data_IF_216266947503
#
_entry.id   IF_216266947503
#
_cell.length_a   1.000
_cell.length_b   1.000
_cell.length_c   1.000
_cell.angle_alpha   90.00
_cell.angle_beta   90.00
_cell.angle_gamma   90.00
#
_symmetry.space_group_name_H-M   'P 1'
#
loop_
_entity.id
_entity.type
_entity.pdbx_description
1 polymer ?
#
# COMPACT_ATOMS: atom_id res chain seq x y z
N UNK A 1 -6.42 -35.09 -8.59
CA UNK A 1 -6.35 -34.37 -7.89
C UNK A 1 -6.31 -33.00 -8.54
N UNK A 2 -7.59 -32.07 -7.93
CA UNK A 2 -7.59 -30.92 -9.19
C UNK A 2 -6.28 -30.08 -7.74
N UNK A 3 -5.57 -29.45 -8.62
CA UNK A 3 -4.40 -28.56 -8.03
C UNK A 3 -5.35 -27.11 -7.14
N UNK A 4 -5.18 -26.87 -6.32
CA UNK A 4 -5.87 -25.51 -5.66
C UNK A 4 -5.15 -24.13 -6.53
N UNK A 5 -6.14 -23.78 -7.19
CA UNK A 5 -5.96 -22.88 -7.91
C UNK A 5 -4.86 -21.21 -7.44
N UNK A 6 -5.57 -21.05 -6.21
CA UNK A 6 -4.97 -20.03 -5.71
C UNK A 6 -3.14 -20.85 -5.36
N UNK A 7 -2.90 -21.89 -4.81
CA UNK A 7 -1.39 -22.23 -4.47
C UNK A 7 -1.10 -22.33 -6.19
N UNK A 8 -1.66 -22.46 -7.11
CA UNK A 8 -1.07 -22.43 -8.58
C UNK A 8 -0.50 -20.90 -8.72
N UNK A 9 -1.55 -20.08 -8.68
CA UNK A 9 -0.80 -18.64 -8.72
C UNK A 9 0.03 -18.57 -7.67
N UNK A 10 -0.16 -18.39 -6.43
CA UNK A 10 0.92 -18.27 -5.39
C UNK A 10 2.56 -18.81 -6.18
N UNK A 11 2.85 -20.40 -6.95
CA UNK A 11 3.53 -20.69 -7.16
C UNK A 11 3.99 -20.06 -8.66
N UNK A 12 2.96 -19.08 -9.55
CA UNK A 12 3.78 -18.91 -10.78
C UNK A 12 4.20 -17.36 -9.77
N UNK A 13 3.61 -16.65 -9.13
CA UNK A 13 3.76 -15.51 -8.43
C UNK A 13 5.25 -15.48 -7.82
N UNK A 14 5.62 -16.60 -7.09
CA UNK A 14 7.01 -17.09 -6.44
C UNK A 14 8.30 -16.12 -6.77
N UNK A 15 8.67 -16.28 -8.25
CA UNK A 15 9.56 -15.56 -8.79
C UNK A 15 9.92 -14.04 -8.20
N UNK A 16 8.76 -13.36 -8.57
CA UNK A 16 8.00 -12.02 -8.77
C UNK A 16 8.37 -11.16 -6.91
N UNK A 17 8.12 -12.30 -6.13
CA UNK A 17 7.84 -12.44 -4.74
C UNK A 17 9.23 -12.18 -4.03
N UNK A 18 10.24 -13.32 -4.61
CA UNK A 18 11.30 -13.25 -3.95
C UNK A 18 12.39 -11.96 -4.52
N UNK A 19 11.86 -11.99 -6.17
CA UNK A 19 12.11 -10.05 -6.09
C UNK A 19 12.25 -9.15 -4.69
N UNK A 20 10.96 -8.72 -4.41
CA UNK A 20 10.67 -7.72 -3.85
C UNK A 20 11.29 -8.18 -2.63
N UNK A 21 11.12 -9.17 -1.62
CA UNK A 21 11.63 -9.79 -0.79
C UNK A 21 13.14 -9.28 -0.69
N UNK A 22 13.97 -9.46 -1.42
CA UNK A 22 15.49 -9.34 -2.03
C UNK A 22 16.21 -7.92 -2.34
N UNK A 23 14.97 -7.44 -1.96
CA UNK A 23 15.33 -5.82 -2.60
C UNK A 23 15.77 -5.06 -1.18
N UNK A 24 16.43 -4.16 -1.69
CA UNK A 24 17.09 -3.86 -0.40
C UNK A 24 16.73 -2.32 0.06
N UNK A 25 15.56 -1.71 -0.40
CA UNK A 25 15.16 -0.21 0.35
C UNK A 25 14.92 -0.28 1.73
N UNK A 26 14.68 -1.25 2.83
CA UNK A 26 15.01 -1.25 3.74
C UNK A 26 16.03 -1.27 4.57
N UNK A 27 16.87 -1.67 3.90
CA UNK A 27 18.48 -1.65 4.55
C UNK A 27 18.77 -0.38 3.72
N UNK A 28 18.31 0.58 3.25
CA UNK A 28 19.26 1.62 3.01
C UNK A 28 18.76 2.91 4.06
N UNK A 29 17.90 3.05 4.65
CA UNK A 29 17.36 3.21 5.54
C UNK A 29 18.32 3.37 6.80
N UNK A 30 19.09 4.32 7.21
CA UNK A 30 20.77 4.50 8.12
C UNK A 30 20.36 5.76 9.03
N UNK A 31 19.29 6.67 8.51
CA UNK A 31 19.10 7.74 9.16
C UNK A 31 17.74 8.15 9.31
N UNK A 32 17.57 9.06 9.94
CA UNK A 32 16.47 9.62 9.93
C UNK A 32 15.93 10.30 8.70
N UNK A 33 16.98 11.01 8.15
CA UNK A 33 17.10 11.31 6.41
C UNK A 33 16.29 10.73 5.57
N UNK A 34 16.77 9.30 5.18
CA UNK A 34 16.49 8.21 4.86
C UNK A 34 15.36 7.75 4.89
N UNK A 35 14.63 8.08 6.24
CA UNK A 35 13.51 7.81 6.54
C UNK A 35 12.94 8.42 6.13
N UNK A 36 12.61 10.04 6.49
CA UNK A 36 11.49 10.63 5.22
C UNK A 36 11.44 10.79 3.90
N UNK A 37 12.49 10.33 3.14
CA UNK A 37 12.81 9.84 2.24
C UNK A 37 11.75 9.18 1.61
N UNK A 38 11.79 7.85 2.69
CA UNK A 38 10.84 6.62 1.86
C UNK A 38 9.92 6.96 2.50
N UNK A 39 9.00 7.63 3.30
CA UNK A 39 7.92 7.91 4.07
C UNK A 39 7.42 8.85 2.65
N UNK A 40 8.27 10.35 2.21
CA UNK A 40 7.61 10.79 1.05
C UNK A 40 7.42 9.96 -0.41
N UNK A 41 7.85 9.23 -0.29
CA UNK A 41 7.52 8.31 -1.31
C UNK A 41 6.44 7.53 -0.92
N UNK A 42 6.41 6.82 0.13
CA UNK A 42 5.66 5.50 0.17
C UNK A 42 4.35 6.29 0.68
N UNK A 43 3.77 7.09 0.86
CA UNK A 43 2.70 7.91 1.53
C UNK A 43 1.55 7.52 0.17
N UNK A 44 2.28 7.63 -0.56
CA UNK A 44 1.41 7.53 -2.38
C UNK A 44 0.62 5.96 -2.14
N UNK A 45 1.49 5.14 -1.61
CA UNK A 45 1.07 3.35 -1.68
C UNK A 45 -0.02 3.16 0.11
N UNK A 46 0.24 3.87 0.61
CA UNK A 46 -0.57 3.71 2.11
C UNK A 46 -1.97 4.74 0.97
N UNK A 47 -2.03 5.88 0.47
CA UNK A 47 -2.89 6.46 -0.06
C UNK A 47 -3.75 5.50 -0.87
N UNK A 48 -3.04 5.08 -1.99
CA UNK A 48 -3.80 4.17 -3.24
C UNK A 48 -4.24 3.08 -2.92
N UNK A 49 -3.98 2.31 -1.43
CA UNK A 49 -4.41 0.77 -1.11
C UNK A 49 -5.70 1.06 -0.58
N UNK A 50 -6.06 2.58 -0.16
CA UNK A 50 -7.29 3.01 0.76
C UNK A 50 -8.53 2.82 -0.89
N UNK A 51 -7.95 3.46 -2.49
CA UNK A 51 -8.88 3.44 -3.56
C UNK A 51 -9.14 1.80 -3.69
N UNK A 52 -8.14 0.67 -3.60
CA UNK A 52 -8.49 -0.33 -4.00
C UNK A 52 -9.55 -1.04 -3.19
N UNK A 53 -9.29 -0.65 -1.50
CA UNK A 53 -10.29 -0.75 -0.37
C UNK A 53 -11.83 -0.28 -1.05
N UNK A 54 -11.73 0.88 -1.48
CA UNK A 54 -12.92 1.36 -1.86
C UNK A 54 -13.92 0.86 -3.02
N UNK A 55 -12.94 0.55 -4.10
CA UNK A 55 -13.23 -0.17 -5.16
C UNK A 55 -14.03 -1.46 -4.60
N UNK A 56 -13.19 -2.41 -4.11
CA UNK A 56 -13.80 -4.26 -3.42
C UNK A 56 -14.83 -3.62 -2.46
N UNK A 57 -14.98 -2.15 -2.17
CA UNK A 57 -15.88 -2.02 -0.69
C UNK A 57 -17.41 -1.80 -1.90
N UNK A 58 -17.10 -0.81 -2.96
CA UNK A 58 -18.29 -0.57 -3.53
C UNK A 58 -18.82 -2.00 -4.51
N UNK A 59 -18.00 -2.51 -4.98
CA UNK A 59 -18.07 -3.91 -6.15
C UNK A 59 -18.71 -5.06 -4.92
N UNK A 60 -18.39 -5.13 -4.14
CA UNK A 60 -18.61 -6.48 -2.87
C UNK A 60 -19.49 -6.10 -1.68
N UNK A 61 -20.18 -5.20 -1.43
CA UNK A 61 -20.58 -4.62 -0.73
C UNK A 61 -22.21 -3.69 -1.12
N UNK A 62 -22.45 -2.49 -0.28
CA UNK A 62 -23.15 -1.88 -0.76
C UNK A 62 -22.97 -0.26 0.14
N UNK A 63 -22.67 0.47 -0.51
CA UNK A 63 -22.57 2.08 -0.66
C UNK A 63 -23.35 2.93 -1.06
N UNK A 64 -24.64 2.48 -1.64
CA UNK A 64 -25.78 3.32 -2.05
C UNK A 64 -26.75 3.36 -1.70
N UNK A 65 -27.84 4.11 -2.46
CA UNK A 65 -28.89 4.20 -1.08
C UNK A 65 -30.03 3.99 -2.39
N UNK A 66 -31.41 2.64 -2.69
CA UNK A 66 -31.30 2.13 -1.22
C UNK A 66 -30.79 0.76 -0.98
N UNK A 67 -30.12 0.05 0.62
CA UNK A 67 -29.54 -0.33 0.60
C UNK A 67 -30.06 -1.64 -0.10
N UNK A 68 -29.21 -2.70 -0.55
CA UNK A 68 -29.50 -3.99 -1.11
C UNK A 68 -28.30 -4.66 -0.84
N UNK A 69 -28.21 -5.98 -0.08
CA UNK A 69 -27.12 -6.67 0.08
C UNK A 69 -26.93 -7.16 -1.13
N UNK A 70 -25.65 -7.44 -1.33
CA UNK A 70 -24.60 -8.28 -2.76
C UNK A 70 -23.50 -9.16 -2.14
N UNK A 71 -23.72 -9.98 -2.69
CA UNK A 71 -22.45 -11.10 -2.96
C UNK A 71 -22.24 -11.78 -1.69
N UNK A 72 -20.79 -12.46 -1.48
CA UNK A 72 -21.32 -13.11 -0.32
C UNK A 72 -21.06 -12.60 0.99
N UNK A 73 -21.99 -12.79 1.66
CA UNK A 73 -21.80 -12.39 3.32
C UNK A 73 -20.29 -12.40 4.31
N UNK A 74 -19.67 -13.50 3.57
CA UNK A 74 -18.22 -14.04 3.98
C UNK A 74 -17.34 -12.62 3.83
N UNK A 75 -17.18 -12.27 2.05
CA UNK A 75 -16.63 -11.48 1.86
C UNK A 75 -17.17 -10.39 1.86
N UNK A 76 -18.35 -9.83 2.34
CA UNK A 76 -18.61 -8.37 2.70
C UNK A 76 -18.16 -8.40 4.17
N UNK A 77 -18.13 -9.22 5.01
CA UNK A 77 -17.86 -9.21 6.22
C UNK A 77 -16.10 -8.66 6.25
N UNK A 78 -15.61 -9.11 5.76
CA UNK A 78 -13.92 -9.07 5.65
C UNK A 78 -13.58 -7.63 4.76
N UNK A 79 -14.33 -7.82 4.02
CA UNK A 79 -14.17 -6.40 3.73
C UNK A 79 -14.60 -4.79 4.71
N UNK A 80 -15.75 -4.99 4.91
CA UNK A 80 -16.13 -3.97 6.31
C UNK A 80 -15.30 -4.08 7.25
N UNK A 81 -14.47 -5.16 7.80
CA UNK A 81 -13.65 -5.27 9.30
C UNK A 81 -12.46 -4.24 8.24
N UNK A 82 -11.63 -4.75 7.24
CA UNK A 82 -10.59 -4.23 6.71
C UNK A 82 -10.82 -2.64 6.81
N UNK A 83 -12.19 -2.41 6.52
CA UNK A 83 -12.20 -0.80 5.85
C UNK A 83 -12.70 -0.40 7.74
N UNK A 84 -12.92 -0.77 8.48
CA UNK A 84 -13.27 -0.34 10.14
C UNK A 84 -11.76 -0.21 10.64
N UNK A 85 -10.74 -1.49 10.23
CA UNK A 85 -9.21 -0.88 10.79
C UNK A 85 -8.41 -0.39 9.32
N UNK A 86 -8.73 0.12 8.50
CA UNK A 86 -7.96 0.96 7.76
C UNK A 86 -8.52 2.40 7.73
N UNK A 87 -9.73 2.81 7.32
CA UNK A 87 -10.12 3.81 7.68
C UNK A 87 -11.01 4.43 8.68
N UNK A 88 -10.79 3.86 9.82
CA UNK A 88 -11.74 4.12 11.31
C UNK A 88 -11.02 3.39 12.39
N UNK A 89 -9.51 2.90 12.47
CA UNK A 89 -9.12 2.60 13.16
C UNK A 89 -9.00 3.43 14.43
N UNK A 90 -8.34 3.36 15.60
CA UNK A 90 -7.91 4.54 16.66
C UNK A 90 -6.26 4.73 16.72
N UNK A 91 -5.93 5.47 17.20
CA UNK A 91 -4.39 6.17 17.19
C UNK A 91 -4.26 6.07 18.67
N UNK A 92 -2.67 6.28 19.29
CA UNK A 92 -2.50 5.57 20.30
C UNK A 92 -2.80 6.26 21.43
N UNK A 93 -3.96 7.40 21.70
CA UNK A 93 -4.51 7.89 22.49
C UNK A 93 -6.44 7.34 22.65
N UNK A 94 -6.84 6.48 21.93
CA UNK A 94 -7.59 5.57 21.46
C UNK A 94 -9.02 6.62 21.03
N UNK A 95 -8.23 7.90 19.99
CA UNK A 95 -8.95 8.39 19.21
C UNK A 95 -9.02 7.97 17.82
N UNK A 96 -10.26 7.99 17.29
CA UNK A 96 -10.67 7.89 15.99
C UNK A 96 -9.50 8.62 15.08
N UNK A 97 -8.56 7.15 14.08
CA UNK A 97 -8.37 7.69 12.69
C UNK A 97 -7.84 6.63 11.86
N UNK A 98 -7.62 6.91 10.81
CA UNK A 98 -7.26 5.93 9.35
C UNK A 98 -5.73 5.55 9.66
N UNK A 99 -5.62 4.69 9.04
CA UNK A 99 -4.00 4.50 9.02
C UNK A 99 -2.75 5.51 7.95
N UNK A 100 -3.83 5.88 7.16
CA UNK A 100 -3.57 7.05 5.95
C UNK A 100 -2.86 8.43 7.28
N UNK A 101 -4.34 8.75 8.16
CA UNK A 101 -3.94 9.87 8.78
C UNK A 101 -2.44 9.82 9.58
N UNK A 102 -2.92 8.33 10.67
CA UNK A 102 -1.59 7.95 11.17
C UNK A 102 -0.16 8.41 10.16
N UNK A 103 0.15 7.70 9.24
CA UNK A 103 1.28 8.06 8.29
C UNK A 103 1.25 9.03 8.46
N UNK A 104 0.05 9.73 7.82
CA UNK A 104 0.52 11.61 7.46
C UNK A 104 1.17 12.40 8.97
N UNK A 105 0.80 11.89 10.13
CA UNK A 105 0.94 12.50 11.77
C UNK A 105 2.57 12.20 11.55
N UNK A 106 2.66 10.89 11.48
CA UNK A 106 3.98 10.63 11.56
C UNK A 106 5.20 11.13 10.65
N UNK A 107 4.64 11.58 9.55
CA UNK A 107 5.28 12.23 8.63
C UNK A 107 5.78 13.61 9.18
N UNK A 108 5.07 14.42 9.82
CA UNK A 108 5.10 15.64 10.33
C UNK A 108 5.90 15.57 11.39
N UNK A 109 5.54 14.38 12.38
CA UNK A 109 6.61 13.95 13.76
C UNK A 109 8.31 14.27 13.46
N UNK A 110 8.45 13.73 12.07
CA UNK A 110 9.51 13.34 11.58
C UNK A 110 10.25 14.10 10.74
N UNK A 111 9.61 15.15 10.41
CA UNK A 111 9.97 16.42 9.71
C UNK A 111 9.72 15.95 8.18
N UNK A 112 9.09 14.77 7.31
CA UNK A 112 8.90 14.59 6.06
C UNK A 112 8.10 15.79 5.62
N UNK A 113 8.38 15.86 4.04
CA UNK A 113 7.94 16.77 3.25
C UNK A 113 6.41 15.92 2.92
N UNK A 114 5.47 16.60 3.45
CA UNK A 114 3.91 16.41 3.05
C UNK A 114 3.27 16.94 1.98
N UNK A 115 3.80 18.07 1.31
CA UNK A 115 3.12 19.01 0.59
C UNK A 115 2.72 18.38 -0.22
N UNK A 116 3.41 17.18 -1.43
CA UNK A 116 3.25 16.44 -2.40
C UNK A 116 2.04 16.00 -2.06
N UNK A 117 1.73 15.17 -0.83
CA UNK A 117 0.41 14.28 -0.96
C UNK A 117 -0.45 15.48 -0.54
N UNK A 118 -0.53 16.60 -0.02
CA UNK A 118 -1.59 17.17 0.32
C UNK A 118 -2.26 18.09 -0.74
N UNK A 119 -1.44 18.28 -1.39
CA UNK A 119 -1.50 18.88 -3.07
C UNK A 119 -2.02 17.77 -3.83
N UNK A 120 -1.85 16.50 -4.11
CA UNK A 120 -2.21 15.59 -4.90
C UNK A 120 -3.92 15.43 -4.09
N UNK A 121 -4.36 15.38 -3.02
CA UNK A 121 -5.60 15.54 -2.02
C UNK A 121 -6.63 16.90 -2.93
N UNK A 122 -5.65 17.64 -2.21
CA UNK A 122 -6.51 19.48 -2.95
C UNK A 122 -7.52 18.87 -4.23
N UNK A 123 -6.08 18.64 -4.88
CA UNK A 123 -6.56 18.49 -6.44
C UNK A 123 -7.77 17.80 -6.66
N UNK A 124 -7.51 16.39 -6.32
CA UNK A 124 -8.50 15.35 -5.86
C UNK A 124 -10.01 16.22 -5.55
N UNK A 125 -9.88 16.72 -4.42
CA UNK A 125 -11.49 17.39 -3.90
C UNK A 125 -11.92 18.03 -4.68
N UNK A 126 -11.41 19.08 -5.31
CA UNK A 126 -12.14 19.88 -6.75
C UNK A 126 -12.72 19.06 -8.22
N UNK A 127 -12.26 17.76 -8.00
CA UNK A 127 -12.97 16.94 -9.27
C UNK A 127 -11.63 16.47 -10.23
N UNK A 128 -10.46 16.88 -9.52
CA UNK A 128 -9.29 16.56 -11.04
C UNK A 128 -9.27 14.56 -10.71
N UNK A 129 -8.41 14.52 -12.37
CA UNK A 129 -7.95 13.27 -12.84
C UNK A 129 -6.66 12.69 -11.94
N UNK A 130 -6.81 11.58 -11.51
CA UNK A 130 -5.35 10.85 -10.17
C UNK A 130 -3.65 11.33 -11.91
N UNK A 131 -4.46 11.66 -12.98
CA UNK A 131 -3.08 11.95 -13.33
C UNK A 131 -2.62 13.54 -13.12
N UNK A 132 -4.01 14.38 -13.54
CA UNK A 132 -3.75 15.77 -13.43
C UNK A 132 -3.35 16.19 -12.11
N UNK A 133 -3.90 15.34 -10.36
CA UNK A 133 -3.76 15.92 -9.63
C UNK A 133 -1.93 15.17 -8.97
N UNK A 134 -1.61 14.34 -9.62
CA UNK A 134 0.14 13.64 -9.33
C UNK A 134 0.60 15.00 -10.19
N UNK A 135 0.43 15.40 -11.36
CA UNK A 135 1.25 16.52 -12.47
C UNK A 135 1.61 17.82 -11.67
N UNK A 136 0.26 18.15 -11.00
CA UNK A 136 0.28 19.20 -10.09
C UNK A 136 0.86 19.11 -8.52
N UNK A 137 1.03 17.88 -8.13
CA UNK A 137 1.63 17.68 -6.84
C UNK A 137 3.32 17.96 -7.23
N UNK A 138 3.87 17.71 -8.54
CA UNK A 138 5.05 17.62 -8.74
C UNK A 138 5.65 16.43 -7.73
N UNK A 139 4.88 14.97 -8.06
CA UNK A 139 5.23 13.77 -7.52
C UNK A 139 6.51 13.22 -8.34
N UNK A 140 7.24 12.35 -7.65
CA UNK A 140 8.63 12.02 -8.20
C UNK A 140 7.92 10.43 -9.32
N UNK A 141 8.60 10.66 -10.87
CA UNK A 141 7.94 9.77 -11.67
C UNK A 141 7.54 8.35 -11.12
N UNK A 142 8.75 7.67 -10.56
CA UNK A 142 8.46 6.32 -10.24
C UNK A 142 7.07 6.22 -9.20
N UNK A 143 6.78 7.19 -8.33
CA UNK A 143 5.73 7.75 -7.68
C UNK A 143 4.12 8.09 -8.74
N UNK A 144 3.99 8.25 -9.65
CA UNK A 144 2.98 8.09 -10.87
C UNK A 144 2.71 6.97 -11.31
N UNK A 145 4.26 6.68 -11.69
CA UNK A 145 3.82 4.98 -12.28
C UNK A 145 3.27 4.10 -11.67
N UNK A 146 3.59 3.89 -10.24
CA UNK A 146 3.01 3.50 -9.27
C UNK A 146 1.66 3.79 -9.17
N UNK A 147 1.34 4.92 -8.59
CA UNK A 147 -0.31 5.28 -8.41
C UNK A 147 -0.81 4.94 -10.00
N UNK A 148 -0.79 5.75 -11.24
CA UNK A 148 -1.05 4.84 -12.22
C UNK A 148 -1.16 3.45 -12.51
N UNK A 149 -0.66 2.56 -12.01
CA UNK A 149 -0.69 1.27 -12.16
C UNK A 149 -1.61 0.50 -11.52
N UNK A 150 -2.10 1.03 -10.41
CA UNK A 150 -3.11 1.18 -9.12
C UNK A 150 -4.29 1.25 -10.03
N UNK A 151 -4.63 2.91 -10.50
CA UNK A 151 -5.70 3.00 -10.68
C UNK A 151 -6.16 2.77 -12.48
N UNK A 152 -4.88 2.03 -13.24
CA UNK A 152 -5.18 0.95 -14.43
C UNK A 152 -5.93 0.16 -13.87
N UNK A 153 -5.80 -0.66 -12.84
CA UNK A 153 -6.48 -2.39 -12.39
C UNK A 153 -7.37 -1.64 -11.88
N UNK A 154 -8.10 -0.63 -11.21
CA UNK A 154 -9.38 0.10 -10.40
C UNK A 154 -10.30 0.25 -11.80
N UNK A 155 -9.53 1.38 -13.11
CA UNK A 155 -10.24 1.72 -13.69
C UNK A 155 -10.76 0.64 -15.09
N UNK A 156 -9.86 -0.76 -15.12
CA UNK A 156 -10.72 -1.73 -15.77
C UNK A 156 -11.96 -2.17 -15.67
N UNK A 157 -12.49 -1.80 -13.75
CA UNK A 157 -13.69 -2.47 -13.81
C UNK A 157 -13.83 -4.08 -13.59
N UNK A 158 -12.62 -4.41 -13.39
CA UNK A 158 -12.98 -6.22 -13.19
C UNK A 158 -12.73 -6.12 -11.39
N UNK A 159 -13.13 -6.79 -10.79
CA UNK A 159 -13.29 -6.86 -9.15
C UNK A 159 -12.65 -8.11 -8.92
N UNK A 160 -11.99 -9.02 -9.97
CA UNK A 160 -11.63 -10.42 -9.49
C UNK A 160 -9.47 -9.29 -9.75
N UNK A 161 -9.77 -8.24 -10.80
CA UNK A 161 -8.33 -8.17 -11.48
C UNK A 161 -7.89 -7.25 -9.72
N UNK A 162 -9.14 -6.33 -9.27
CA UNK A 162 -8.70 -5.55 -8.32
C UNK A 162 -8.41 -6.42 -6.94
N UNK A 163 -9.49 -7.38 -6.70
CA UNK A 163 -9.16 -8.30 -5.52
C UNK A 163 -7.79 -8.73 -5.54
N UNK A 164 -7.06 -9.80 -6.57
CA UNK A 164 -5.79 -9.59 -6.80
C UNK A 164 -4.35 -8.67 -6.90
N UNK A 165 -4.46 -7.54 -7.41
CA UNK A 165 -3.82 -6.28 -6.84
C UNK A 165 -3.81 -6.34 -5.42
N UNK A 166 -5.36 -6.52 -4.45
CA UNK A 166 -4.92 -6.24 -3.16
C UNK A 166 -4.82 -7.11 -2.55
N UNK A 167 -5.17 -8.23 -2.76
CA UNK A 167 -4.24 -9.79 -2.35
C UNK A 167 -2.73 -10.03 -1.92
N UNK A 168 -2.17 -9.87 -3.49
CA UNK A 168 -1.10 -10.34 -3.66
C UNK A 168 -0.09 -8.94 -4.18
N UNK A 169 -0.95 -8.19 -4.79
CA UNK A 169 -0.19 -7.05 -5.08
C UNK A 169 0.48 -6.23 -4.34
N UNK A 170 -0.05 -6.16 -3.24
CA UNK A 170 -0.16 -4.81 -1.99
C UNK A 170 0.39 -5.92 -0.30
N UNK A 171 0.58 -7.03 -0.38
CA UNK A 171 1.09 -7.69 1.25
C UNK A 171 2.10 -7.56 1.29
N UNK A 172 2.57 -6.57 2.21
CA UNK A 172 3.81 -6.09 2.02
C UNK A 172 4.30 -6.54 3.47
N UNK A 173 5.78 -7.65 3.65
CA UNK A 173 6.02 -8.35 4.12
C UNK A 173 6.78 -6.82 5.18
N UNK A 174 6.26 -5.99 6.00
CA UNK A 174 7.17 -5.51 6.51
C UNK A 174 8.37 -6.15 7.17
N UNK A 175 9.71 -6.02 7.34
CA UNK A 175 10.74 -6.76 7.73
C UNK A 175 10.85 -6.91 8.72
N UNK A 176 11.21 -8.09 10.08
CA UNK A 176 11.51 -7.11 11.39
C UNK A 176 12.47 -6.65 11.58
N UNK A 177 13.81 -6.21 10.63
CA UNK A 177 14.57 -5.78 10.64
C UNK A 177 14.42 -4.37 10.77
N UNK A 178 13.46 -3.83 9.50
CA UNK A 178 12.89 -2.48 9.04
C UNK A 178 12.51 -2.05 10.88
N UNK A 179 11.62 -2.48 11.59
CA UNK A 179 10.88 -2.44 12.39
C UNK A 179 11.80 -2.37 13.97
N UNK A 180 12.70 -2.70 13.77
CA UNK A 180 13.79 -2.66 14.88
C UNK A 180 14.71 -1.36 14.67
N UNK A 181 14.81 -1.12 13.27
CA UNK A 181 15.83 0.01 13.02
C UNK A 181 14.82 1.42 13.44
N UNK A 182 13.61 1.09 12.68
CA UNK A 182 12.76 2.19 13.50
C UNK A 182 12.59 2.81 14.64
N UNK A 183 12.87 1.83 15.34
CA UNK A 183 12.85 1.61 17.05
C UNK A 183 13.84 1.92 17.39
N UNK A 184 15.00 1.53 16.65
CA UNK A 184 16.44 2.21 16.85
C UNK A 184 16.89 3.57 16.82
N UNK A 185 16.01 4.21 15.90
CA UNK A 185 15.88 5.86 15.50
C UNK A 185 15.13 6.18 16.29
N UNK A 186 13.69 5.50 16.99
CA UNK A 186 13.12 6.45 17.90
C UNK A 186 13.40 6.61 19.03
N UNK A 187 14.61 5.45 19.44
CA UNK A 187 15.51 6.17 20.87
C UNK A 187 16.39 7.13 20.85
N UNK A 188 17.08 6.74 19.10
CA UNK A 188 17.88 8.06 19.30
C UNK A 188 17.39 9.50 18.81
N UNK A 189 16.23 9.73 18.46
CA UNK A 189 15.66 10.07 18.26
C UNK A 189 13.98 10.85 18.79
N UNK A 190 14.59 10.69 20.30
CA UNK A 190 12.43 10.83 20.71
C UNK A 190 11.88 11.92 20.76
N UNK A 191 10.22 11.29 20.48
CA UNK A 191 9.45 12.23 20.33
C UNK A 191 9.11 12.37 18.95
N UNK A 192 10.21 11.93 18.23
CA UNK A 192 10.00 12.14 16.26
C UNK A 192 9.06 10.85 15.29
N UNK A 193 8.86 9.65 16.56
CA UNK A 193 8.70 8.89 15.63
C UNK A 193 7.65 7.78 16.29
N UNK A 194 7.19 8.27 17.54
CA UNK A 194 5.90 7.60 18.66
C UNK A 194 5.16 7.12 17.40
N UNK A 195 4.23 7.95 16.88
CA UNK A 195 3.26 7.65 15.89
C UNK A 195 3.63 6.21 14.68
N UNK A 196 4.57 6.54 14.59
CA UNK A 196 5.41 5.66 13.07
C UNK A 196 5.57 4.53 13.63
N UNK A 197 5.92 4.43 14.89
CA UNK A 197 6.20 2.94 15.41
C UNK A 197 4.60 2.49 16.19
N UNK A 198 3.74 3.38 16.63
CA UNK A 198 2.51 3.11 16.94
C UNK A 198 1.49 2.30 15.38
N UNK A 199 1.65 2.88 14.19
CA UNK A 199 1.62 2.59 12.98
C UNK A 199 2.05 1.06 12.66
N UNK A 200 3.04 0.94 12.69
CA UNK A 200 3.87 -0.06 12.53
C UNK A 200 3.25 -1.82 13.08
N UNK A 201 3.12 -1.03 14.48
CA UNK A 201 2.66 -2.11 15.56
C UNK A 201 1.47 -2.22 15.43
N UNK A 202 0.56 -1.60 15.12
CA UNK A 202 -0.52 -1.68 14.75
C UNK A 202 -0.64 -2.90 13.40
N UNK A 203 -0.15 -2.42 12.40
CA UNK A 203 -0.06 -3.11 11.09
C UNK A 203 0.15 -5.33 11.55
N UNK A 204 1.23 -5.24 12.75
CA UNK A 204 1.23 -6.87 13.01
C UNK A 204 0.06 -7.23 13.92
N UNK A 205 -0.66 -6.48 15.17
CA UNK A 205 -1.89 -6.56 15.48
C UNK A 205 -2.68 -7.04 14.73
N UNK A 206 -3.03 -6.39 14.19
CA UNK A 206 -4.18 -6.28 13.04
C UNK A 206 -3.99 -7.40 11.80
N UNK A 207 -4.41 -8.93 12.32
CA UNK A 207 -3.70 -10.36 12.73
C UNK A 207 -3.96 -10.62 10.58
N UNK A 208 -2.80 -10.66 10.02
CA UNK A 208 -2.75 -10.57 8.41
C UNK A 208 -3.26 -12.20 8.71
N UNK A 209 -3.19 -13.09 9.60
CA UNK A 209 -2.86 -14.78 9.65
C UNK A 209 -4.82 -14.85 9.40
N UNK A 210 -5.27 -13.60 9.64
CA UNK A 210 -6.90 -13.55 9.57
C UNK A 210 -7.20 -13.27 8.20
N UNK A 211 -7.08 -12.23 7.71
CA UNK A 211 -6.65 -11.71 6.56
C UNK A 211 -6.18 -12.26 5.30
N UNK A 212 -5.39 -12.49 5.35
CA UNK A 212 -4.73 -13.61 4.15
C UNK A 212 -5.58 -14.51 3.34
N UNK A 213 -6.25 -15.80 4.42
CA UNK A 213 -7.00 -16.51 4.10
C UNK A 213 -8.07 -16.19 3.05
N UNK A 214 -8.96 -15.20 4.03
CA UNK A 214 -10.12 -14.85 3.37
C UNK A 214 -10.35 -13.89 2.39
N UNK A 215 -9.13 -13.08 1.99
CA UNK A 215 -8.48 -12.25 0.85
C UNK A 215 -8.21 -13.54 -0.29
N UNK A 216 -7.86 -14.50 -0.01
CA UNK A 216 -7.67 -15.56 -0.78
C UNK A 216 -8.87 -16.54 -0.83
N UNK A 217 -9.76 -16.33 -0.49
CA UNK A 217 -11.15 -17.02 -0.83
C UNK A 217 -11.86 -16.00 -1.30
N UNK A 218 -11.39 -14.80 -1.07
CA UNK A 218 -12.57 -13.78 -2.03
C UNK A 218 -11.80 -13.69 -3.60
N UNK A 219 -10.84 -14.04 -3.66
CA UNK A 219 -10.40 -13.90 -5.00
C UNK A 219 -10.73 -15.41 -6.02
N UNK A 220 -10.47 -16.38 -5.05
CA UNK A 220 -11.45 -17.80 -5.76
C UNK A 220 -12.49 -17.40 -5.98
N UNK A 221 -13.58 -17.15 -4.94
CA UNK A 221 -15.24 -16.64 -5.51
C UNK A 221 -14.80 -15.72 -6.36
N UNK A 222 -14.39 -15.05 -6.66
CA UNK A 222 -14.91 -14.00 -7.84
C UNK A 222 -14.15 -14.71 -9.02
N UNK A 223 -13.06 -15.51 -9.16
CA UNK A 223 -12.38 -15.86 -10.18
C UNK A 223 -13.63 -17.89 -10.58
N UNK A 224 -14.15 -17.97 -9.73
CA UNK A 224 -14.33 -19.34 -9.98
C UNK A 224 -13.70 -20.20 -10.77
N UNK A 225 -14.84 -21.23 -11.51
CA UNK A 225 -14.29 -21.51 -12.70
C UNK A 225 -13.49 -20.79 -14.32
N UNK A 226 -13.53 -19.71 -14.16
CA UNK A 226 -13.54 -18.73 -15.32
C UNK A 226 -11.77 -19.06 -15.42
N UNK A 227 -10.86 -20.15 -16.47
CA UNK A 227 -9.80 -20.03 -16.56
C UNK A 227 -8.89 -18.58 -16.83
N UNK A 228 -9.86 -17.57 -17.66
CA UNK A 228 -9.67 -16.30 -18.09
C UNK A 228 -9.21 -14.91 -16.91
N UNK A 229 -10.36 -15.50 -15.93
CA UNK A 229 -9.66 -14.81 -14.64
C UNK A 229 -8.99 -14.59 -13.98
N UNK A 230 -8.33 -16.53 -13.41
CA UNK A 230 -6.95 -16.73 -13.23
C UNK A 230 -6.03 -16.01 -13.88
N UNK A 231 -6.11 -15.93 -15.03
CA UNK A 231 -4.77 -15.68 -15.68
C UNK A 231 -4.95 -14.47 -15.98
N UNK A 232 -5.96 -13.29 -15.35
CA UNK A 232 -5.63 -11.89 -14.90
C UNK A 232 -5.73 -11.70 -14.17
N UNK A 233 -5.64 -12.52 -13.46
CA UNK A 233 -5.29 -11.96 -11.56
C UNK A 233 -3.95 -11.92 -11.67
N UNK A 234 -3.41 -13.53 -12.74
CA UNK A 234 -1.75 -13.66 -12.44
C UNK A 234 -1.06 -12.10 -12.96
N UNK A 235 -1.27 -11.76 -14.12
CA UNK A 235 -0.93 -10.91 -14.89
C UNK A 235 -0.99 -9.51 -13.78
N UNK A 236 -2.14 -9.42 -13.43
CA UNK A 236 -1.81 -7.93 -12.66
C UNK A 236 -1.44 -8.25 -11.17
N UNK A 237 -1.33 -9.46 -10.59
CA UNK A 237 -0.70 -9.15 -9.48
C UNK A 237 1.27 -8.92 -10.10
N UNK A 238 1.67 -10.00 -11.03
CA UNK A 238 2.62 -9.54 -11.08
C UNK A 238 3.14 -8.37 -11.91
N UNK A 239 2.24 -7.34 -12.58
CA UNK A 239 2.58 -5.93 -12.89
C UNK A 239 2.44 -5.31 -11.46
N UNK A 240 1.95 -5.59 -10.42
CA UNK A 240 1.51 -4.87 -8.81
C UNK A 240 3.01 -4.72 -8.42
N UNK A 241 3.49 -6.16 -8.31
CA UNK A 241 4.79 -6.47 -7.83
C UNK A 241 6.09 -5.61 -8.31
N UNK A 242 6.07 -5.78 -9.77
CA UNK A 242 6.73 -4.99 -10.31
C UNK A 242 6.73 -3.59 -10.32
N UNK A 243 6.07 -2.98 -9.93
CA UNK A 243 5.51 -1.67 -9.76
C UNK A 243 5.82 -0.88 -8.26
N UNK A 244 6.17 -1.97 -7.38
CA UNK A 244 6.17 -1.88 -6.60
C UNK A 244 7.93 -1.88 -6.40
N UNK A 245 8.92 -2.71 -6.72
CA UNK A 245 9.93 -3.06 -7.05
C UNK A 245 10.47 -1.45 -7.55
N UNK A 246 9.55 -0.84 -8.47
CA UNK A 246 10.36 -0.28 -9.46
C UNK A 246 9.81 1.48 -8.39
N UNK A 247 8.77 1.01 -7.82
CA UNK A 247 8.79 2.14 -6.28
C UNK A 247 9.94 2.36 -5.60
N UNK A 248 10.16 0.96 -5.00
CA UNK A 248 11.64 1.34 -4.33
C UNK A 248 12.62 1.04 -4.87
N UNK A 249 12.82 1.33 -5.88
CA UNK A 249 14.28 1.17 -7.04
C UNK A 249 14.01 3.06 -6.66
N UNK A 250 12.96 3.86 -7.04
CA UNK A 250 13.10 4.69 -6.57
C UNK A 250 13.53 6.30 -5.81
N UNK A 251 13.02 5.10 -4.79
CA UNK A 251 12.96 5.33 -3.12
C UNK A 251 14.96 5.20 -2.72
N UNK A 252 15.34 4.21 -3.10
CA UNK A 252 16.67 3.65 -3.17
C UNK A 252 17.41 4.59 -3.52
N UNK A 253 17.14 5.08 -5.10
CA UNK A 253 17.66 6.29 -6.22
C UNK A 253 18.13 7.52 -5.19
N UNK A 254 16.89 8.07 -4.71
CA UNK A 254 16.35 9.31 -3.97
C UNK A 254 17.28 9.68 -2.64
N UNK A 255 17.60 8.17 -1.69
CA UNK A 255 18.91 8.23 -1.00
C UNK A 255 19.96 8.48 -0.85
N UNK A 256 20.15 7.72 -2.19
CA UNK A 256 22.14 7.89 -2.85
C UNK A 256 22.09 9.02 -3.13
N UNK A 257 21.39 9.78 -3.80
CA UNK A 257 21.72 10.81 -4.55
C UNK A 257 22.29 12.27 -3.43
N UNK A 258 21.22 12.50 -2.31
CA UNK A 258 21.41 12.72 -1.06
C UNK A 258 23.26 12.47 -0.81
N UNK A 259 24.12 11.72 -0.91
CA UNK A 259 24.97 11.00 -0.19
C UNK A 259 26.32 11.82 -0.96
N UNK A 260 26.38 12.53 -1.80
CA UNK A 260 27.08 13.08 -2.55
C UNK A 260 27.34 15.00 -1.92
N UNK A 261 28.62 14.72 -1.37
CA UNK A 261 28.97 16.24 -0.32
C UNK A 261 29.07 16.93 -1.92
N UNK A 262 28.81 17.82 -2.26
CA UNK A 262 29.26 19.20 -2.66
C UNK A 262 30.97 19.22 -2.45
N UNK A 263 31.85 18.78 -3.32
CA UNK A 263 33.15 19.07 -2.28
C UNK A 263 33.33 20.61 -2.99
N UNK A 264 33.13 21.54 -2.25
CA UNK A 264 33.54 22.79 -2.24
C UNK A 264 35.06 23.07 -2.82
N UNK A 265 35.15 23.64 -4.55
CA UNK A 265 36.15 23.64 -5.62
C UNK A 265 36.53 24.82 -4.44
N UNK A 266 37.77 24.25 -3.52
CA UNK A 266 39.19 25.60 -3.91
C UNK A 266 39.46 26.11 -5.35
#
# INVERSE_FOLDING_TARGET
MTTDPIRTLQQQLAPTREQLVAHSVYQGIQSLENLRQFMEYHVFAVWDFMSLLKCLQRDLTCVTVPWVPRGNPATRRLINEIVLEEETDVDQHGQPASHFELYLRAMDECGADTQPIRKLLDALSVGESVEMALLKANVPYAVQQFVLSTFNVINSGQSHAVAAAFTFGREDVIPDMFRHLVADLGQRFPGQLETFIYYLNRHIQLDEEVHTPLAEQMVRELCGSTEQKWEECREVSVRCMQARVALWDGIRQSMSAAAVPVSAGS
#
